data_IF_207316772276
#
_entry.id   IF_207316772276
#
_cell.length_a   1.000
_cell.length_b   1.000
_cell.length_c   1.000
_cell.angle_alpha   90.00
_cell.angle_beta   90.00
_cell.angle_gamma   90.00
#
_symmetry.space_group_name_H-M   'P 1'
#
loop_
_entity.id
_entity.type
_entity.pdbx_description
1 polymer ?
#
# COMPACT_ATOMS: atom_id res chain seq x y z
N UNK A 1 2.32 0.61 -11.83
CA UNK A 1 3.39 -0.67 -12.71
C UNK A 1 3.00 -1.40 -14.47
N UNK A 2 4.06 -1.54 -14.90
CA UNK A 2 4.01 -1.82 -15.93
C UNK A 2 3.01 -3.11 -16.53
N UNK A 3 2.82 -3.83 -15.23
CA UNK A 3 1.63 -5.00 -15.20
C UNK A 3 0.45 -4.46 -14.85
N UNK A 4 0.12 -3.74 -14.96
CA UNK A 4 -1.43 -3.39 -14.26
C UNK A 4 -2.24 -3.47 -15.62
N UNK A 5 -3.56 -4.03 -15.52
CA UNK A 5 -4.28 -4.22 -16.47
C UNK A 5 -5.25 -2.84 -16.41
N UNK A 6 -5.84 -3.15 -17.85
CA UNK A 6 -6.45 -1.89 -17.79
C UNK A 6 -6.25 -0.40 -17.59
N UNK A 7 -4.73 -0.42 -18.12
CA UNK A 7 -4.45 1.05 -17.98
C UNK A 7 -4.73 2.16 -18.39
N UNK A 8 -5.96 2.29 -18.98
CA UNK A 8 -6.36 3.74 -19.07
C UNK A 8 -7.04 4.03 -17.94
N UNK A 9 -7.29 3.27 -16.82
CA UNK A 9 -7.87 3.94 -15.51
C UNK A 9 -6.98 4.32 -14.52
N UNK A 10 -5.32 4.79 -14.85
CA UNK A 10 -4.63 5.54 -14.39
C UNK A 10 -3.90 6.70 -15.31
N UNK A 11 -4.00 7.93 -14.46
CA UNK A 11 -3.97 8.88 -15.62
C UNK A 11 -2.09 9.12 -15.79
N UNK A 12 -1.51 8.60 -14.82
CA UNK A 12 -0.13 9.32 -14.34
C UNK A 12 0.83 8.01 -15.30
N UNK A 13 2.08 8.71 -16.30
CA UNK A 13 2.67 8.04 -16.97
C UNK A 13 4.05 8.38 -16.75
N UNK A 14 4.65 7.38 -16.51
CA UNK A 14 6.29 7.51 -15.66
C UNK A 14 7.10 6.53 -16.32
N UNK A 15 8.65 6.69 -16.70
CA UNK A 15 9.18 5.49 -17.07
C UNK A 15 10.68 5.87 -15.82
N UNK A 16 10.86 4.70 -15.09
CA UNK A 16 12.04 5.20 -13.41
C UNK A 16 13.22 4.74 -14.66
N UNK A 17 13.90 5.80 -14.24
CA UNK A 17 15.71 6.30 -14.80
C UNK A 17 16.50 6.32 -13.69
N UNK A 18 17.38 5.18 -13.42
CA UNK A 18 18.46 5.69 -13.04
C UNK A 18 18.72 6.76 -12.45
N UNK A 19 19.17 7.52 -11.31
CA UNK A 19 19.53 8.46 -10.56
C UNK A 19 20.34 8.63 -9.27
N UNK A 20 20.87 9.27 -9.26
CA UNK A 20 21.52 9.28 -7.81
C UNK A 20 20.18 9.29 -6.83
N UNK A 21 20.51 8.37 -5.70
CA UNK A 21 19.69 8.12 -4.48
C UNK A 21 18.97 6.58 -5.19
N UNK A 22 18.66 6.39 -6.45
CA UNK A 22 18.00 5.33 -7.18
C UNK A 22 18.68 5.09 -8.41
N UNK A 23 19.71 4.00 -8.14
CA UNK A 23 20.66 4.04 -9.12
C UNK A 23 20.22 2.61 -9.68
N UNK A 24 19.54 1.18 -9.31
CA UNK A 24 18.55 0.53 -9.93
C UNK A 24 17.59 0.11 -9.28
N UNK A 25 16.22 1.47 -10.10
CA UNK A 25 15.20 1.18 -9.75
C UNK A 25 14.42 0.29 -10.32
N UNK A 26 13.27 -0.10 -9.41
CA UNK A 26 12.12 -0.95 -9.84
C UNK A 26 11.54 -0.57 -11.53
N UNK A 27 11.19 -1.56 -12.21
CA UNK A 27 10.87 -1.45 -13.34
C UNK A 27 11.90 -0.39 -14.51
N UNK A 28 13.05 -0.31 -13.88
CA UNK A 28 14.00 0.67 -14.68
C UNK A 28 13.66 1.16 -15.99
N UNK A 29 13.90 1.66 -16.92
CA UNK A 29 13.84 2.08 -18.35
C UNK A 29 12.45 1.76 -18.95
N UNK A 30 11.40 1.27 -18.44
CA UNK A 30 10.08 0.51 -18.58
C UNK A 30 8.71 1.53 -18.36
N UNK A 31 8.23 1.95 -19.19
CA UNK A 31 7.00 2.34 -18.96
C UNK A 31 6.01 2.25 -17.81
N UNK A 32 6.10 2.98 -17.28
CA UNK A 32 4.70 2.32 -15.98
C UNK A 32 3.40 3.16 -15.90
N UNK A 33 2.33 2.58 -15.29
CA UNK A 33 1.18 3.25 -14.86
C UNK A 33 0.54 3.64 -13.51
N UNK A 34 0.18 4.51 -13.04
CA UNK A 34 -0.25 4.95 -11.78
C UNK A 34 -0.96 5.79 -11.06
N UNK A 35 -1.22 6.03 -10.22
CA UNK A 35 -1.95 7.32 -9.39
C UNK A 35 -1.00 8.32 -8.85
N UNK A 36 -1.16 9.56 -9.67
CA UNK A 36 -0.71 10.60 -9.40
C UNK A 36 -1.54 11.13 -7.44
N UNK A 37 -0.15 10.99 -6.74
CA UNK A 37 -0.73 11.05 -5.24
C UNK A 37 0.34 12.70 -4.98
N UNK A 38 0.92 13.08 -5.91
CA UNK A 38 1.14 14.69 -5.14
C UNK A 38 0.70 15.57 -4.87
N UNK A 39 -0.47 15.57 -5.20
CA UNK A 39 -1.07 16.91 -4.81
C UNK A 39 -2.60 16.31 -4.04
N UNK A 40 -2.76 15.18 -3.49
CA UNK A 40 -3.40 14.91 -1.96
C UNK A 40 -2.69 15.88 -0.95
N UNK A 41 -3.86 15.78 0.17
CA UNK A 41 -3.19 16.01 1.05
C UNK A 41 -2.90 14.63 2.24
N UNK A 42 -2.49 15.03 2.80
CA UNK A 42 -1.46 14.20 3.97
C UNK A 42 -2.72 13.81 4.53
N UNK A 43 -3.06 12.12 4.86
CA UNK A 43 -3.50 11.32 5.05
C UNK A 43 -3.40 11.41 6.77
N UNK A 44 -5.10 11.40 7.39
CA UNK A 44 -4.46 11.38 8.72
C UNK A 44 -4.37 9.91 9.27
N UNK A 45 -4.97 8.94 8.32
CA UNK A 45 -4.86 7.27 8.73
C UNK A 45 -3.90 6.55 7.47
N UNK A 46 -4.05 5.32 7.53
CA UNK A 46 -3.60 4.52 6.16
C UNK A 46 -4.09 4.55 5.18
N UNK A 47 -4.34 4.97 4.56
CA UNK A 47 -5.04 4.75 3.12
C UNK A 47 -5.22 3.53 1.65
N UNK A 48 -6.05 2.44 2.84
CA UNK A 48 -5.66 1.23 1.75
C UNK A 48 -5.91 0.96 0.65
N UNK A 49 -7.06 2.27 0.45
CA UNK A 49 -7.59 2.15 -1.31
C UNK A 49 -6.92 1.70 -2.18
N UNK A 50 -6.10 2.81 -2.38
CA UNK A 50 -4.67 2.64 -2.91
C UNK A 50 -3.65 1.46 -3.33
N UNK A 51 -3.45 0.81 -2.16
CA UNK A 51 -3.29 -0.78 -2.17
C UNK A 51 -4.39 -1.31 -3.14
N UNK A 52 -5.42 -1.49 -2.48
CA UNK A 52 -6.42 -2.35 -3.01
C UNK A 52 -6.64 -1.99 -3.98
N UNK A 53 -6.62 -0.36 -5.00
CA UNK A 53 -6.76 -0.56 -6.26
C UNK A 53 -5.78 -1.12 -7.12
N UNK A 54 -4.47 -1.06 -6.24
CA UNK A 54 -3.60 -1.45 -7.36
C UNK A 54 -3.43 -3.69 -7.11
N UNK A 55 -3.62 -3.82 -6.14
CA UNK A 55 -3.96 -5.11 -6.23
C UNK A 55 -4.77 -6.05 -7.47
N UNK A 56 -6.19 -5.04 -7.39
CA UNK A 56 -7.20 -5.41 -8.23
C UNK A 56 -6.63 -5.27 -9.69
N UNK A 57 -5.71 -4.32 -10.19
CA UNK A 57 -5.96 -4.30 -11.30
C UNK A 57 -3.94 -4.65 -12.21
N UNK A 58 -3.27 -5.50 -10.72
CA UNK A 58 -2.16 -6.00 -11.07
C UNK A 58 -2.38 -7.75 -11.15
N UNK A 59 -1.48 -8.62 -11.51
CA UNK A 59 -1.45 -10.47 -11.53
C UNK A 59 -1.58 -10.49 -9.58
N UNK A 60 -2.83 -11.08 -9.52
CA UNK A 60 -2.17 -11.68 -8.43
C UNK A 60 -1.61 -12.53 -7.65
N UNK A 61 -1.08 -13.21 -8.75
CA UNK A 61 0.28 -14.46 -8.29
C UNK A 61 1.49 -13.53 -8.00
N UNK A 62 1.80 -12.85 -8.81
CA UNK A 62 2.74 -11.71 -8.72
C UNK A 62 2.83 -10.25 -7.65
N UNK A 63 1.43 -9.93 -7.07
CA UNK A 63 1.45 -8.88 -6.63
C UNK A 63 2.59 -8.99 -4.86
N UNK A 64 2.12 -10.27 -4.52
CA UNK A 64 2.79 -10.76 -3.08
C UNK A 64 3.91 -11.51 -3.17
N UNK A 65 5.00 -11.13 -4.47
CA UNK A 65 6.08 -12.03 -4.48
C UNK A 65 6.55 -12.75 -3.88
N UNK A 66 6.67 -12.26 -2.02
CA UNK A 66 7.60 -13.00 -1.23
C UNK A 66 7.00 -12.12 0.14
N UNK A 67 7.56 -13.33 1.32
CA UNK A 67 7.19 -12.74 2.44
C UNK A 67 7.52 -11.21 3.04
N UNK A 68 7.92 -10.29 2.10
CA UNK A 68 8.29 -9.11 2.57
C UNK A 68 7.07 -8.58 3.25
N UNK A 69 6.39 -8.62 2.03
CA UNK A 69 4.81 -7.57 2.34
C UNK A 69 4.16 -7.41 3.78
N UNK A 70 4.05 -9.36 4.15
CA UNK A 70 3.87 -9.67 5.68
C UNK A 70 4.77 -9.16 6.74
N UNK A 71 6.05 -9.17 6.78
CA UNK A 71 7.08 -8.46 7.06
C UNK A 71 7.02 -6.95 7.54
N UNK A 72 6.43 -5.87 6.77
CA UNK A 72 6.29 -4.98 6.70
C UNK A 72 5.09 -4.36 7.43
N UNK A 73 3.42 -5.12 6.90
CA UNK A 73 2.15 -5.36 7.80
C UNK A 73 2.36 -5.77 9.20
N UNK A 74 3.51 -6.62 9.38
CA UNK A 74 3.47 -7.03 11.08
C UNK A 74 2.59 -8.44 11.10
N UNK A 75 1.86 -8.93 10.17
CA UNK A 75 0.68 -9.98 9.99
C UNK A 75 0.54 -10.58 8.51
N UNK A 76 0.18 -11.76 8.59
CA UNK A 76 -0.29 -12.26 7.08
C UNK A 76 -1.60 -12.17 7.04
N UNK A 77 -2.45 -11.68 8.01
CA UNK A 77 -4.07 -10.73 8.14
C UNK A 77 -4.30 -9.95 7.22
N UNK A 78 -3.80 -8.96 7.02
CA UNK A 78 -3.82 -7.39 5.77
C UNK A 78 -3.61 -8.13 4.56
N UNK A 79 -2.65 -9.13 4.53
CA UNK A 79 -2.94 -9.78 2.84
C UNK A 79 -3.65 -10.84 2.59
N UNK A 80 -4.31 -11.69 3.13
CA UNK A 80 -5.73 -12.55 3.48
C UNK A 80 -6.82 -11.87 3.01
N UNK A 81 -6.52 -10.31 4.01
CA UNK A 81 -7.57 -9.84 3.58
C UNK A 81 -8.24 -9.16 2.15
N UNK A 82 -7.17 -8.96 1.91
CA UNK A 82 -7.15 -8.18 0.32
C UNK A 82 -6.52 -9.13 -0.73
N UNK A 83 -6.59 -10.15 -0.77
CA UNK A 83 -6.68 -11.67 -1.62
C UNK A 83 -8.63 -11.70 -1.53
N UNK A 84 -9.01 -11.44 -0.06
CA UNK A 84 -10.35 -12.19 -0.08
C UNK A 84 -11.17 -11.13 -0.06
N UNK A 85 -10.98 -10.02 -1.06
CA UNK A 85 -11.32 -9.06 -1.47
C UNK A 85 -12.38 -7.80 -0.52
N UNK A 86 -11.40 -7.83 1.06
CA UNK A 86 -12.16 -7.13 2.18
C UNK A 86 -11.84 -5.77 1.21
N UNK A 87 -12.94 -4.61 1.53
CA UNK A 87 -12.82 -3.19 1.48
C UNK A 87 -12.03 -2.69 2.57
N UNK A 88 -11.91 -1.52 2.41
CA UNK A 88 -10.90 -0.72 3.02
C UNK A 88 -11.01 -0.59 4.61
N UNK A 89 -12.74 -0.59 4.31
CA UNK A 89 -13.55 -0.10 6.22
C UNK A 89 -13.48 -1.60 6.52
N UNK A 90 -13.83 -2.63 6.24
CA UNK A 90 -13.91 -3.67 6.89
C UNK A 90 -12.45 -3.81 6.98
N UNK A 91 -11.48 -4.10 6.96
CA UNK A 91 -10.11 -4.48 7.01
C UNK A 91 -9.69 -3.04 8.52
N UNK A 92 -9.75 -2.08 8.29
CA UNK A 92 -9.55 -1.21 9.24
C UNK A 92 -10.76 -1.25 10.50
N UNK A 93 -11.94 -1.81 10.51
CA UNK A 93 -12.89 -1.88 11.23
C UNK A 93 -12.20 -3.31 12.15
N UNK A 94 -11.37 -4.37 11.55
CA UNK A 94 -11.05 -5.27 12.25
C UNK A 94 -9.51 -5.34 13.10
N UNK A 95 -9.01 -3.87 12.98
CA UNK A 95 -7.85 -3.14 13.97
C UNK A 95 -8.57 -3.03 14.84
N UNK A 96 -9.76 -1.97 15.04
CA UNK A 96 -10.04 -0.96 15.76
C UNK A 96 -9.82 -1.76 17.70
N UNK A 97 -9.76 -2.72 17.84
CA UNK A 97 -9.42 -4.00 19.17
C UNK A 97 -8.34 -3.50 19.34
N UNK A 98 -7.22 -3.94 18.41
CA UNK A 98 -5.66 -3.80 18.80
C UNK A 98 -5.21 -2.08 18.98
N UNK A 99 -6.15 -1.39 18.04
CA UNK A 99 -5.58 0.25 18.06
C UNK A 99 -6.67 0.65 19.44
N UNK A 100 -7.29 0.19 20.15
CA UNK A 100 -7.69 0.60 21.52
C UNK A 100 -7.03 0.06 22.37
N UNK A 101 -6.53 -1.34 22.13
CA UNK A 101 -5.52 -1.82 23.63
C UNK A 101 -4.15 -0.90 22.88
N UNK A 102 -4.04 -0.55 22.29
CA UNK A 102 -2.33 0.02 21.83
C UNK A 102 -2.55 1.63 22.42
N UNK A 103 -4.00 1.94 22.15
CA UNK A 103 -3.71 3.61 22.71
C UNK A 103 -4.07 3.29 24.38
N UNK A 104 -4.63 2.44 24.91
CA UNK A 104 -4.33 2.45 26.44
C UNK A 104 -2.91 2.11 26.96
N UNK A 105 -1.96 1.56 25.94
CA UNK A 105 -1.03 0.97 26.66
C UNK A 105 -0.01 2.30 27.10
N UNK A 106 0.06 3.08 25.25
CA UNK A 106 1.05 4.16 24.92
C UNK A 106 0.25 5.66 26.03
N UNK A 107 -0.37 5.52 26.50
CA UNK A 107 -0.93 6.70 27.39
C UNK A 107 0.33 6.48 28.56
N UNK A 108 0.16 6.06 28.82
CA UNK A 108 1.99 5.38 30.37
C UNK A 108 3.63 6.53 29.43
N UNK A 109 3.19 6.26 28.42
CA UNK A 109 4.51 6.65 27.74
C UNK A 109 4.62 7.87 27.14
N UNK A 110 3.13 9.04 27.01
CA UNK A 110 3.14 9.81 26.14
C UNK A 110 4.14 11.07 27.13
N UNK A 111 4.47 11.73 26.40
CA UNK A 111 5.65 13.32 27.15
C UNK A 111 4.62 14.35 26.18
N UNK A 112 4.01 14.35 25.39
CA UNK A 112 3.37 15.05 24.89
C UNK A 112 1.25 14.99 25.22
N UNK A 113 0.51 16.35 24.91
CA UNK A 113 -0.62 16.00 24.54
C UNK A 113 -0.99 16.24 23.17
#
# INVERSE_FOLDING_TARGET
SPEFKEQSNFELRYTPVSKQGAKYPKHQNTLCYGEDLSQIETPAAVHLEWLIKAYKHSNPETFFLDNSFTKHAGTERLRIQIEQGKTANEIRESWLEDLQNFKKMREKYLIYE
#
